data_IF_634098298724
#
_entry.id   IF_634098298724
#
_cell.length_a   1.000
_cell.length_b   1.000
_cell.length_c   1.000
_cell.angle_alpha   90.00
_cell.angle_beta   90.00
_cell.angle_gamma   90.00
#
_symmetry.space_group_name_H-M   'P 1'
#
loop_
_entity.id
_entity.type
_entity.pdbx_description
1 polymer ?
#
# COMPACT_ATOMS: atom_id res chain seq x y z
N UNK A 1 -24.53 -22.28 -19.59
CA UNK A 1 -24.40 -21.34 -18.58
C UNK A 1 -23.42 -21.80 -17.42
N UNK A 2 -21.86 -21.43 -17.76
CA UNK A 2 -20.91 -22.25 -16.46
C UNK A 2 -21.51 -22.53 -15.15
N UNK A 3 -22.03 -23.27 -14.44
CA UNK A 3 -22.49 -23.22 -12.78
C UNK A 3 -20.77 -23.77 -12.09
N UNK A 4 -19.76 -22.27 -11.76
CA UNK A 4 -18.79 -22.60 -11.05
C UNK A 4 -19.25 -23.09 -9.48
N UNK A 5 -20.17 -23.38 -9.07
CA UNK A 5 -20.75 -23.77 -8.00
C UNK A 5 -20.31 -23.16 -6.76
N UNK A 6 -20.16 -21.64 -7.04
CA UNK A 6 -20.18 -20.78 -5.84
C UNK A 6 -21.04 -20.12 -5.96
N UNK A 7 -21.34 -19.41 -4.76
CA UNK A 7 -22.25 -18.65 -4.77
C UNK A 7 -22.09 -16.93 -5.12
N UNK A 8 -23.06 -15.72 -5.75
CA UNK A 8 -22.81 -14.60 -6.02
C UNK A 8 -22.30 -13.96 -4.97
N UNK A 9 -22.33 -13.95 -3.51
CA UNK A 9 -21.01 -13.68 -2.52
C UNK A 9 -19.75 -13.62 -2.32
N UNK A 10 -19.76 -14.91 -2.98
CA UNK A 10 -18.43 -15.51 -3.14
C UNK A 10 -17.71 -15.19 -4.14
N UNK A 11 -18.36 -15.23 -5.23
CA UNK A 11 -17.52 -14.56 -6.58
C UNK A 11 -17.56 -13.11 -6.45
N UNK A 12 -18.17 -11.90 -5.88
CA UNK A 12 -18.10 -10.76 -5.17
C UNK A 12 -17.27 -10.56 -4.43
N UNK A 13 -16.39 -11.46 -3.95
CA UNK A 13 -15.36 -11.35 -2.17
C UNK A 13 -14.01 -11.34 -2.91
N UNK A 14 -14.14 -12.40 -3.95
CA UNK A 14 -13.28 -13.09 -5.22
C UNK A 14 -12.73 -12.13 -5.69
N UNK A 15 -13.68 -11.15 -6.56
CA UNK A 15 -13.48 -9.91 -7.35
C UNK A 15 -12.49 -9.00 -6.36
N UNK A 16 -13.86 -8.53 -5.15
CA UNK A 16 -12.87 -7.61 -4.34
C UNK A 16 -11.45 -7.58 -3.93
N UNK A 17 -11.13 -9.08 -3.52
CA UNK A 17 -10.17 -9.54 -3.01
C UNK A 17 -9.20 -9.20 -3.91
N UNK A 18 -9.19 -9.68 -5.10
CA UNK A 18 -8.83 -9.57 -6.52
C UNK A 18 -7.81 -8.10 -6.79
N UNK A 19 -8.90 -7.09 -7.12
CA UNK A 19 -8.98 -6.32 -7.42
C UNK A 19 -8.21 -4.78 -6.16
N UNK A 20 -8.64 -5.27 -5.01
CA UNK A 20 -8.09 -4.56 -3.90
C UNK A 20 -6.49 -4.88 -3.77
N UNK A 21 -5.89 -6.31 -4.08
CA UNK A 21 -4.80 -6.89 -3.63
C UNK A 21 -3.83 -5.98 -4.70
N UNK A 22 -4.64 -6.03 -5.65
CA UNK A 22 -3.71 -5.67 -7.11
C UNK A 22 -3.68 -4.01 -6.99
N UNK A 23 -4.60 -3.26 -6.00
CA UNK A 23 -4.77 -1.41 -6.08
C UNK A 23 -3.40 -1.63 -4.63
N UNK A 24 -3.37 -1.96 -3.67
CA UNK A 24 -2.37 -1.76 -2.50
C UNK A 24 -0.86 -1.20 -3.16
N UNK A 25 -0.47 -2.69 -4.48
CA UNK A 25 1.00 -2.27 -4.79
C UNK A 25 1.24 -1.57 -5.12
N UNK A 26 0.52 -0.35 -5.40
CA UNK A 26 0.75 0.86 -6.36
C UNK A 26 0.90 1.58 -5.26
N UNK A 27 0.21 2.04 -4.55
CA UNK A 27 -0.14 3.44 -3.89
C UNK A 27 1.16 2.91 -2.61
N UNK A 28 1.57 1.35 -2.04
CA UNK A 28 2.77 1.33 -1.52
C UNK A 28 4.14 1.72 -1.97
N UNK A 29 4.05 1.75 -3.71
CA UNK A 29 5.21 2.05 -3.87
C UNK A 29 5.45 3.56 -4.14
N UNK A 30 4.14 4.15 -4.70
CA UNK A 30 3.97 5.60 -5.11
C UNK A 30 4.24 6.16 -3.97
N UNK A 31 3.82 6.49 -2.64
CA UNK A 31 3.57 7.30 -1.61
C UNK A 31 4.87 7.43 -0.95
N UNK A 32 5.90 6.40 -0.94
CA UNK A 32 7.11 6.31 -0.39
C UNK A 32 7.88 6.94 -1.73
N UNK A 33 7.78 6.56 -2.81
CA UNK A 33 8.62 7.44 -3.92
C UNK A 33 8.64 8.61 -4.07
N UNK A 34 7.23 8.90 -4.42
CA UNK A 34 7.28 10.59 -4.26
C UNK A 34 7.92 10.86 -3.44
N UNK A 35 7.73 10.90 -2.00
CA UNK A 35 8.82 11.39 -0.92
C UNK A 35 10.23 10.76 -1.36
N UNK A 36 10.84 10.11 -1.84
CA UNK A 36 11.93 10.15 -2.36
C UNK A 36 12.36 10.98 -3.19
N UNK A 37 11.80 10.85 -4.26
CA UNK A 37 12.00 12.21 -5.15
C UNK A 37 11.98 13.59 -4.68
N UNK A 38 10.72 13.99 -3.49
CA UNK A 38 11.07 15.40 -3.18
C UNK A 38 12.55 15.34 -2.25
N UNK A 39 13.22 14.13 -1.34
CA UNK A 39 14.18 14.15 -0.69
C UNK A 39 15.39 14.27 -2.33
N UNK A 40 15.20 13.57 -2.69
CA UNK A 40 16.57 13.62 -4.05
C UNK A 40 17.04 14.93 -4.67
N UNK A 41 15.29 15.84 -5.21
CA UNK A 41 15.11 17.13 -5.51
C UNK A 41 15.90 18.05 -4.21
N UNK A 42 15.38 17.70 -3.11
CA UNK A 42 16.25 18.85 -2.05
C UNK A 42 17.34 18.91 -1.89
N UNK A 43 17.86 17.48 -1.87
CA UNK A 43 19.21 17.40 -1.71
C UNK A 43 20.09 17.92 -2.43
N UNK A 44 19.65 17.64 -3.80
CA UNK A 44 20.02 18.55 -5.52
C UNK A 44 20.51 20.12 -5.26
N UNK A 45 19.03 20.72 -4.42
CA UNK A 45 18.90 22.31 -4.68
C UNK A 45 19.89 22.90 -3.60
N UNK A 46 20.26 22.02 -2.20
CA UNK A 46 21.14 21.90 -1.29
C UNK A 46 22.57 21.75 -1.94
N UNK A 47 22.78 20.82 -2.49
CA UNK A 47 23.88 20.49 -2.28
C UNK A 47 24.25 21.03 -3.52
N UNK A 48 24.14 20.58 -4.62
CA UNK A 48 24.52 21.03 -6.23
C UNK A 48 24.94 20.20 -6.88
N UNK A 49 25.18 18.87 -6.27
CA UNK A 49 25.49 17.30 -6.94
C UNK A 49 24.81 16.79 -7.67
N UNK A 50 25.12 16.95 -8.85
CA UNK A 50 24.24 16.33 -10.49
C UNK A 50 23.92 14.88 -9.98
N UNK A 51 24.29 13.83 -9.19
CA UNK A 51 24.00 12.69 -8.66
C UNK A 51 23.01 12.68 -8.37
N UNK A 52 22.41 13.68 -7.46
CA UNK A 52 20.81 13.33 -6.90
C UNK A 52 19.42 13.85 -8.09
N UNK A 53 20.21 14.71 -8.84
CA UNK A 53 19.19 15.05 -10.04
C UNK A 53 19.36 13.77 -10.77
N UNK A 54 20.10 12.78 -11.26
CA UNK A 54 20.43 12.02 -12.34
C UNK A 54 19.57 10.70 -11.77
N UNK A 55 19.75 10.50 -9.97
CA UNK A 55 18.71 9.68 -9.61
C UNK A 55 17.30 10.47 -9.55
N UNK A 56 16.53 11.55 -9.21
CA UNK A 56 16.05 11.77 -9.41
C UNK A 56 15.00 11.29 -10.50
N UNK A 57 15.43 11.62 -12.00
CA UNK A 57 14.96 11.60 -13.31
C UNK A 57 14.97 10.17 -13.53
N UNK A 58 16.07 9.71 -13.27
CA UNK A 58 15.86 7.82 -13.02
C UNK A 58 14.87 7.50 -12.46
N UNK A 59 13.99 7.86 -11.02
CA UNK A 59 13.20 7.41 -10.63
C UNK A 59 12.06 8.07 -10.80
N UNK A 60 11.75 8.86 -11.59
CA UNK A 60 10.72 9.43 -12.09
C UNK A 60 9.67 8.90 -13.05
N UNK A 61 10.61 8.16 -13.76
CA UNK A 61 9.80 7.09 -14.52
C UNK A 61 9.31 6.23 -14.32
N UNK A 62 10.05 5.61 -13.18
CA UNK A 62 9.40 4.55 -12.17
C UNK A 62 7.72 5.10 -11.58
N UNK A 63 8.37 6.17 -10.92
CA UNK A 63 7.34 6.84 -9.99
C UNK A 63 5.86 7.26 -11.09
N UNK A 64 6.08 7.61 -12.35
CA UNK A 64 4.92 7.72 -13.60
C UNK A 64 4.07 6.63 -14.01
N UNK A 65 4.49 5.73 -13.73
CA UNK A 65 4.20 3.81 -14.64
C UNK A 65 3.58 3.77 -13.03
N UNK A 66 4.00 3.60 -12.07
CA UNK A 66 3.92 3.19 -10.83
C UNK A 66 2.41 4.28 -10.42
N UNK A 67 2.27 5.33 -10.65
CA UNK A 67 1.05 6.50 -10.14
C UNK A 67 -0.23 5.80 -11.30
N UNK A 68 -0.11 6.19 -12.68
CA UNK A 68 -0.54 6.08 -13.42
C UNK A 68 -1.12 4.67 -13.25
N UNK A 69 -0.83 3.32 -12.71
CA UNK A 69 -1.64 1.71 -12.89
C UNK A 69 -2.12 2.53 -11.38
N UNK A 70 -1.79 3.36 -10.19
CA UNK A 70 -2.81 3.66 -9.24
C UNK A 70 -3.79 4.05 -9.20
N UNK A 71 -4.21 4.83 -10.36
CA UNK A 71 -4.83 5.59 -10.38
C UNK A 71 -5.67 4.71 -11.23
N UNK A 72 -5.74 3.98 -11.99
CA UNK A 72 -6.33 3.17 -12.83
C UNK A 72 -7.49 2.21 -11.86
N UNK A 73 -6.48 1.43 -11.02
CA UNK A 73 -6.93 0.17 -10.43
C UNK A 73 -7.81 0.99 -9.04
N UNK A 74 -7.54 2.46 -8.55
CA UNK A 74 -8.36 3.28 -7.94
C UNK A 74 -9.97 3.38 -8.18
N UNK A 75 -9.65 3.68 -9.67
CA UNK A 75 -11.34 4.13 -10.13
C UNK A 75 -11.91 2.62 -10.75
N UNK A 76 -11.12 1.51 -10.74
CA UNK A 76 -12.04 0.18 -10.87
C UNK A 76 -12.43 0.08 -9.70
N UNK A 77 -11.52 -0.09 -8.01
CA UNK A 77 -12.02 0.23 -7.14
C UNK A 77 -13.43 1.06 -6.50
N UNK A 78 -13.39 2.21 -7.11
CA UNK A 78 -14.55 3.12 -7.27
C UNK A 78 -15.70 2.47 -7.39
N UNK A 79 -15.96 1.72 -8.59
CA UNK A 79 -16.71 1.36 -9.55
C UNK A 79 -17.70 0.23 -8.81
N UNK A 80 -16.20 -0.51 -8.35
CA UNK A 80 -17.04 -2.18 -7.69
C UNK A 80 -18.20 -1.65 -6.36
N UNK A 81 -17.74 -0.63 -5.47
CA UNK A 81 -18.86 -0.08 -4.91
C UNK A 81 -20.33 0.05 -5.15
N UNK A 82 -20.61 0.21 -6.39
CA UNK A 82 -21.96 0.73 -6.87
C UNK A 82 -22.06 -0.59 -7.46
N UNK A 83 -21.36 -1.73 -8.10
CA UNK A 83 -21.37 -2.97 -9.12
C UNK A 83 -22.16 -4.66 -8.08
N UNK A 84 -21.32 -4.47 -7.07
CA UNK A 84 -21.02 -5.41 -6.18
C UNK A 84 -21.20 -5.51 -4.94
N UNK A 85 -21.47 -4.13 -4.70
CA UNK A 85 -21.43 -3.67 -3.00
C UNK A 85 -22.57 -2.75 -3.06
N UNK A 86 -23.63 -2.14 -3.79
CA UNK A 86 -24.69 -1.78 -3.88
C UNK A 86 -25.16 -1.19 -2.74
N UNK A 87 -25.61 -2.53 -2.02
CA UNK A 87 -26.37 -2.57 -0.58
C UNK A 87 -25.16 -1.16 0.28
N UNK A 88 -24.11 -1.83 0.14
CA UNK A 88 -23.19 -1.05 1.28
C UNK A 88 -23.12 0.02 0.92
N UNK A 89 -22.90 0.65 -0.32
CA UNK A 89 -23.17 2.19 -0.36
C UNK A 89 -24.08 2.90 -0.54
N UNK A 90 -25.52 2.18 -0.32
CA UNK A 90 -26.47 3.14 0.15
C UNK A 90 -26.51 2.84 1.25
N UNK A 91 -26.44 2.01 2.14
CA UNK A 91 -26.71 2.24 3.49
C UNK A 91 -25.35 2.85 4.53
N UNK A 92 -24.46 3.00 3.56
CA UNK A 92 -22.83 3.29 4.73
C UNK A 92 -22.69 5.24 3.59
N UNK A 93 -23.10 5.20 2.43
CA UNK A 93 -23.05 6.09 1.50
C UNK A 93 -22.91 7.61 2.36
N UNK A 94 -23.50 8.00 3.39
CA UNK A 94 -24.21 8.96 4.14
C UNK A 94 -22.84 9.65 4.93
N UNK A 95 -21.78 8.65 5.59
CA UNK A 95 -20.78 8.32 6.20
C UNK A 95 -19.29 8.33 5.15
N UNK A 96 -19.07 7.62 4.47
CA UNK A 96 -18.16 7.07 3.52
C UNK A 96 -18.25 7.62 2.25
N UNK A 97 -19.45 8.80 1.69
CA UNK A 97 -19.66 9.35 0.71
C UNK A 97 -18.39 10.06 0.71
N UNK A 98 -19.01 11.13 1.46
CA UNK A 98 -18.04 12.52 1.76
C UNK A 98 -16.42 12.36 2.02
N UNK A 99 -16.50 11.63 2.48
CA UNK A 99 -14.67 11.43 2.85
C UNK A 99 -14.13 10.78 1.34
N UNK A 100 -14.67 9.85 0.94
CA UNK A 100 -14.42 9.57 -0.16
C UNK A 100 -14.18 10.62 -1.51
N UNK A 101 -15.29 11.56 -1.40
CA UNK A 101 -15.60 12.65 -2.30
C UNK A 101 -13.63 13.23 -1.72
N UNK A 102 -13.82 13.96 -1.12
CA UNK A 102 -12.76 14.72 0.02
C UNK A 102 -11.29 14.24 -0.61
N UNK A 103 -11.05 12.61 -0.56
CA UNK A 103 -9.98 12.12 -1.51
C UNK A 103 -10.02 12.46 -2.57
N UNK A 104 -10.90 12.54 -3.33
CA UNK A 104 -10.82 12.92 -5.06
C UNK A 104 -10.69 14.49 -5.08
N UNK A 105 -11.24 15.51 -4.48
CA UNK A 105 -11.21 16.63 -4.01
C UNK A 105 -9.51 17.23 -3.58
N UNK A 106 -9.17 16.99 -2.40
CA UNK A 106 -8.32 17.10 -1.54
C UNK A 106 -7.00 16.55 -1.95
N UNK A 107 -6.46 15.40 -2.64
CA UNK A 107 -5.55 14.55 -3.01
C UNK A 107 -5.57 14.64 -4.86
N UNK A 108 -6.20 13.73 -5.39
CA UNK A 108 -6.47 13.69 -6.32
C UNK A 108 -6.00 14.81 -7.32
N UNK A 109 -6.79 15.79 -7.39
CA UNK A 109 -6.93 16.76 -8.08
C UNK A 109 -5.45 17.99 -7.63
N UNK A 110 -4.99 17.39 -6.76
CA UNK A 110 -3.85 18.42 -6.09
C UNK A 110 -2.27 17.27 -6.78
N UNK A 111 -2.50 16.20 -7.05
CA UNK A 111 -1.53 15.10 -7.45
C UNK A 111 -1.26 15.90 -9.29
N UNK A 112 -3.25 15.55 -9.39
CA UNK A 112 -3.22 15.83 -10.87
C UNK A 112 -2.91 17.16 -11.47
N UNK A 113 -2.63 18.31 -10.72
CA UNK A 113 -2.26 19.54 -10.82
C UNK A 113 -0.93 19.66 -11.00
N UNK A 114 -0.15 19.30 -10.14
CA UNK A 114 1.39 19.43 -10.09
C UNK A 114 2.02 17.95 -11.27
N UNK A 115 1.42 17.04 -10.80
CA UNK A 115 2.07 15.69 -11.72
C UNK A 115 2.40 16.33 -13.04
N UNK A 116 2.30 17.28 -13.91
CA UNK A 116 2.51 17.83 -14.85
C UNK A 116 3.32 18.72 -15.02
N UNK A 117 3.78 19.22 -13.90
CA UNK A 117 4.90 20.04 -13.36
C UNK A 117 6.12 19.42 -13.15
N UNK A 118 5.83 18.48 -12.51
CA UNK A 118 7.23 17.52 -11.55
C UNK A 118 7.44 16.75 -12.71
N UNK A 119 6.76 15.89 -13.73
CA UNK A 119 7.47 15.00 -14.60
C UNK A 119 8.04 15.69 -15.75
N UNK A 120 7.73 16.94 -16.17
CA UNK A 120 8.15 17.52 -17.29
C UNK A 120 8.26 19.30 -17.79
N UNK A 121 8.37 19.58 -16.09
CA UNK A 121 8.23 21.07 -15.89
C UNK A 121 9.68 21.46 -16.01
N UNK A 122 11.06 20.64 -15.27
CA UNK A 122 12.63 20.88 -14.64
C UNK A 122 12.94 21.73 -15.97
N UNK A 123 12.86 21.92 -16.92
CA UNK A 123 13.50 22.84 -17.88
C UNK A 123 12.59 24.29 -18.66
N UNK A 124 11.16 24.09 -18.05
CA UNK A 124 10.12 25.06 -18.05
C UNK A 124 10.38 26.37 -16.74
N UNK A 125 10.51 25.68 -15.88
CA UNK A 125 9.93 26.31 -14.80
C UNK A 125 11.55 26.81 -13.77
N UNK A 126 11.38 27.47 -12.52
CA UNK A 126 12.61 27.72 -12.03
C UNK A 126 12.49 26.13 -11.24
N UNK A 127 13.71 26.15 -10.92
CA UNK A 127 13.69 24.62 -9.88
C UNK A 127 13.22 24.62 -8.46
N UNK A 128 13.01 26.38 -7.88
CA UNK A 128 12.10 26.15 -7.01
C UNK A 128 10.92 25.70 -6.71
N UNK A 129 10.00 25.71 -8.10
CA UNK A 129 8.74 26.15 -8.52
C UNK A 129 8.49 24.74 -8.78
N UNK A 130 9.48 23.31 -9.68
CA UNK A 130 9.46 22.62 -9.93
C UNK A 130 9.94 21.26 -8.55
N UNK A 131 10.32 22.19 -7.37
CA UNK A 131 10.72 21.26 -6.10
C UNK A 131 9.44 21.38 -5.51
N UNK A 132 8.60 22.46 -5.26
CA UNK A 132 7.29 23.00 -4.70
C UNK A 132 6.21 21.89 -5.72
N UNK A 133 6.21 21.52 -6.33
CA UNK A 133 5.32 20.64 -7.45
C UNK A 133 5.88 19.57 -6.98
N UNK A 134 6.79 18.94 -7.03
CA UNK A 134 7.51 17.32 -5.79
C UNK A 134 7.28 17.24 -4.61
N UNK A 135 7.28 18.30 -3.90
CA UNK A 135 6.16 17.97 -2.74
C UNK A 135 4.99 18.59 -2.42
N UNK A 136 4.20 19.04 -3.43
CA UNK A 136 2.25 18.92 -3.28
C UNK A 136 1.96 17.67 -4.22
N UNK A 137 3.23 17.07 -4.72
CA UNK A 137 2.51 15.34 -5.63
C UNK A 137 2.92 14.67 -4.54
N UNK A 138 3.98 14.87 -3.41
CA UNK A 138 4.46 13.86 -2.18
C UNK A 138 3.08 13.95 -0.99
N UNK A 139 2.57 15.32 -1.29
CA UNK A 139 1.61 15.63 -0.17
C UNK A 139 0.15 15.06 -0.39
N UNK A 140 -0.10 15.12 -1.57
CA UNK A 140 -1.19 14.93 -2.30
C UNK A 140 -1.28 13.17 -2.13
N UNK A 141 -0.55 12.56 -2.21
CA UNK A 141 -0.24 10.92 -2.23
C UNK A 141 -0.48 10.46 -0.46
N UNK A 142 0.15 11.67 -0.05
CA UNK A 142 -0.18 11.19 1.73
C UNK A 142 -1.56 11.89 2.00
N UNK A 143 -2.38 12.94 1.87
CA UNK A 143 -3.30 13.00 1.76
C UNK A 143 -4.69 11.98 0.95
N UNK A 144 -4.15 11.40 -0.02
CA UNK A 144 -5.10 11.03 0.00
C UNK A 144 -5.12 9.40 0.53
N UNK A 145 -3.82 9.00 0.96
CA UNK A 145 -3.71 7.62 2.21
C UNK A 145 -4.47 8.00 3.23
N UNK A 146 -4.43 9.72 3.93
CA UNK A 146 -4.88 10.08 4.90
C UNK A 146 -6.61 9.90 4.92
N UNK A 147 -7.46 9.75 4.01
CA UNK A 147 -8.74 10.01 3.57
C UNK A 147 -9.02 8.40 3.47
N UNK A 148 -8.38 7.57 2.37
CA UNK A 148 -9.21 6.90 2.46
C UNK A 148 -8.95 5.64 3.85
N UNK A 149 -8.07 5.64 4.51
CA UNK A 149 -7.81 5.18 5.58
C UNK A 149 -8.31 5.57 6.81
N UNK A 150 -9.18 6.78 6.94
CA UNK A 150 -10.71 7.56 7.54
C UNK A 150 -11.51 6.49 6.96
N UNK A 151 -11.79 6.39 5.98
CA UNK A 151 -13.01 5.33 5.73
C UNK A 151 -12.67 4.11 6.05
N UNK A 152 -11.26 3.08 5.65
CA UNK A 152 -11.43 2.15 6.12
C UNK A 152 -11.42 1.63 7.84
N UNK A 153 -10.61 3.07 8.86
CA UNK A 153 -10.66 2.55 9.82
C UNK A 153 -12.23 2.91 10.58
N UNK A 154 -12.62 3.41 9.98
CA UNK A 154 -14.50 3.49 10.25
C UNK A 154 -15.30 2.81 10.46
N UNK A 155 -14.60 1.71 9.37
CA UNK A 155 -15.67 0.63 9.03
C UNK A 155 -15.06 -1.07 9.72
N UNK A 156 -13.58 -0.11 10.55
CA UNK A 156 -13.00 -1.11 11.47
C UNK A 156 -13.84 -0.87 12.95
N UNK A 157 -13.41 0.28 13.27
CA UNK A 157 -14.18 1.04 15.08
C UNK A 157 -15.17 1.87 14.10
N UNK A 158 -16.74 2.06 14.09
CA UNK A 158 -17.24 2.72 13.85
C UNK A 158 -18.01 3.57 14.92
N UNK A 159 -17.72 4.74 14.54
CA UNK A 159 -17.91 6.56 15.53
C UNK A 159 -18.85 7.08 15.08
N UNK A 160 -19.48 8.04 15.81
CA UNK A 160 -19.83 9.35 15.65
C UNK A 160 -20.83 9.47 14.47
N UNK A 161 -21.54 8.25 14.31
CA UNK A 161 -22.47 8.45 12.92
C UNK A 161 -23.74 8.32 13.99
N UNK A 162 -25.02 8.58 13.22
CA UNK A 162 -26.00 8.00 13.70
C UNK A 162 -26.40 7.09 13.05
N UNK A 163 -28.12 6.56 13.52
CA UNK A 163 -28.60 5.28 12.32
C UNK A 163 -30.38 5.99 12.26
N UNK A 164 -30.24 6.29 11.12
CA UNK A 164 -31.80 6.57 10.20
C UNK A 164 -32.60 5.31 10.59
N UNK A 165 -34.13 5.90 10.38
CA UNK A 165 -35.06 4.36 10.89
C UNK A 165 -35.05 3.31 9.53
N UNK A 166 -34.73 3.57 8.57
CA UNK A 166 -34.15 2.90 7.40
C UNK A 166 -33.13 2.07 7.05
N UNK A 167 -32.19 2.22 8.57
CA UNK A 167 -31.11 1.45 8.79
C UNK A 167 -29.62 2.01 7.58
N UNK A 168 -29.80 3.20 7.55
CA UNK A 168 -28.69 4.02 6.68
C UNK A 168 -27.71 4.35 8.20
N UNK A 169 -26.26 4.73 7.53
CA UNK A 169 -25.56 5.28 8.48
C UNK A 169 -25.22 6.67 7.79
N UNK A 170 -26.21 7.83 9.08
CA UNK A 170 -25.83 9.48 8.73
C UNK A 170 -24.46 9.88 9.53
N UNK A 171 -24.10 10.93 9.14
CA UNK A 171 -23.29 11.34 10.25
C UNK A 171 -23.83 11.83 10.92
N UNK A 172 -23.09 12.01 12.14
CA UNK A 172 -23.84 12.62 13.85
C UNK A 172 -22.82 13.79 13.72
N UNK A 173 -23.41 14.90 15.49
CA UNK A 173 -23.01 16.18 15.06
C UNK A 173 -21.13 16.44 14.79
N UNK A 174 -20.76 15.27 15.28
CA UNK A 174 -18.89 15.63 14.63
C UNK A 174 -18.25 14.52 13.75
N UNK A 175 -18.08 15.38 12.54
CA UNK A 175 -17.23 14.64 11.71
C UNK A 175 -15.73 14.01 12.06
N UNK A 176 -15.05 15.48 13.38
CA UNK A 176 -14.33 14.43 13.56
C UNK A 176 -14.04 13.15 14.36
N UNK A 177 -15.23 12.83 15.07
CA UNK A 177 -15.53 11.57 15.86
C UNK A 177 -15.26 10.78 14.44
N UNK A 178 -15.62 10.81 13.48
CA UNK A 178 -15.75 9.84 12.40
C UNK A 178 -14.51 9.78 11.91
N UNK A 179 -13.80 10.88 10.94
CA UNK A 179 -12.21 10.60 10.76
C UNK A 179 -11.47 10.68 11.78
N UNK A 180 -11.31 10.88 13.33
CA UNK A 180 -10.13 10.48 13.74
C UNK A 180 -11.19 9.52 14.85
N UNK A 181 -11.73 8.33 14.50
CA UNK A 181 -11.91 7.42 15.10
C UNK A 181 -10.56 6.48 15.83
N UNK A 182 -11.07 5.84 16.57
CA UNK A 182 -10.17 4.74 17.72
C UNK A 182 -8.98 4.07 16.97
N UNK A 183 -9.14 3.43 15.65
CA UNK A 183 -7.86 2.47 14.92
C UNK A 183 -7.43 4.03 14.47
N UNK A 184 -7.63 4.95 13.31
CA UNK A 184 -7.31 5.88 12.80
C UNK A 184 -5.93 6.17 12.67
N UNK A 185 -5.27 6.78 13.72
CA UNK A 185 -3.73 6.91 13.86
C UNK A 185 -3.08 5.89 13.98
N UNK A 186 -3.76 4.52 14.52
CA UNK A 186 -2.59 3.79 14.19
C UNK A 186 -2.38 3.03 12.69
N UNK A 187 -3.58 2.84 11.94
CA UNK A 187 -3.97 2.52 10.97
C UNK A 187 -2.90 3.42 9.65
N UNK A 188 -3.01 4.80 9.61
CA UNK A 188 -2.50 5.38 9.27
C UNK A 188 -0.92 5.62 9.10
N UNK A 189 -0.61 5.32 10.59
CA UNK A 189 1.16 5.46 11.10
C UNK A 189 1.50 4.32 10.16
N UNK A 190 1.05 3.10 10.49
CA UNK A 190 1.37 1.81 9.97
C UNK A 190 1.59 1.69 8.62
N UNK A 191 0.53 2.02 8.05
CA UNK A 191 0.34 1.78 6.38
C UNK A 191 1.05 3.01 6.16
N UNK A 192 1.38 3.89 6.27
CA UNK A 192 2.30 5.23 5.37
C UNK A 192 4.05 4.81 5.69
N UNK A 193 4.31 4.44 6.98
CA UNK A 193 5.53 3.56 7.32
C UNK A 193 5.64 2.52 6.45
N UNK A 194 5.21 1.80 6.06
CA UNK A 194 4.93 0.40 5.48
C UNK A 194 4.91 0.59 3.97
N UNK A 195 4.25 1.66 3.41
CA UNK A 195 5.06 1.71 2.14
C UNK A 195 5.98 2.15 2.02
N UNK A 196 6.90 3.23 2.75
CA UNK A 196 8.07 4.16 2.61
C UNK A 196 9.26 3.07 3.26
N UNK A 197 9.02 1.63 3.86
CA UNK A 197 9.67 0.44 3.36
C UNK A 197 9.34 -0.06 2.21
N UNK A 198 8.22 -0.15 1.63
CA UNK A 198 8.35 -1.32 0.72
C UNK A 198 9.28 -0.35 -0.84
N UNK A 199 8.88 1.22 -0.58
CA UNK A 199 10.11 1.95 -1.21
C UNK A 199 11.26 1.77 -0.93
N UNK A 200 12.04 1.60 0.21
CA UNK A 200 13.43 1.79 0.24
C UNK A 200 14.02 0.07 0.14
N UNK A 201 13.27 -0.78 0.24
CA UNK A 201 13.35 -2.52 -0.29
C UNK A 201 13.59 -2.63 -1.80
N UNK A 202 12.71 -1.85 -2.50
CA UNK A 202 12.76 -1.72 -4.03
C UNK A 202 13.82 -0.78 -4.40
N UNK A 203 14.06 0.28 -3.98
CA UNK A 203 15.28 1.40 -4.05
C UNK A 203 17.09 0.45 -3.81
N UNK A 204 16.51 -0.21 -2.63
CA UNK A 204 17.84 -0.76 -2.12
C UNK A 204 17.72 -1.93 -3.11
N UNK A 205 17.06 -2.77 -3.83
CA UNK A 205 16.80 -3.92 -4.56
C UNK A 205 17.79 -3.65 -5.70
N UNK A 206 16.74 -2.65 -6.31
CA UNK A 206 17.80 -1.84 -7.66
C UNK A 206 19.07 -1.42 -7.44
N UNK A 207 19.76 -1.04 -6.41
CA UNK A 207 21.03 -0.34 -6.22
C UNK A 207 21.39 -1.34 -5.93
N UNK A 208 21.34 -2.74 -4.77
CA UNK A 208 21.96 -4.12 -4.93
C UNK A 208 21.84 -5.04 -6.40
N UNK A 209 21.15 -4.87 -7.58
CA UNK A 209 21.31 -5.45 -8.69
C UNK A 209 22.44 -4.76 -9.59
N UNK A 210 22.98 -3.55 -9.45
CA UNK A 210 23.53 -2.71 -10.09
C UNK A 210 24.95 -2.95 -9.58
N UNK A 211 24.99 -2.67 -8.35
CA UNK A 211 26.06 -2.60 -7.82
C UNK A 211 26.87 -4.53 -7.68
N UNK A 212 25.88 -5.44 -7.62
CA UNK A 212 26.26 -6.96 -8.07
C UNK A 212 27.11 -6.97 -9.32
N UNK A 213 26.37 -6.09 -10.61
CA UNK A 213 27.32 -6.05 -11.96
C UNK A 213 28.21 -4.63 -12.04
N UNK A 214 28.38 -3.58 -11.57
CA UNK A 214 29.32 -2.82 -11.56
C UNK A 214 29.38 -2.24 -10.18
N UNK A 215 30.83 -2.49 -9.14
CA UNK A 215 30.44 -2.48 -7.77
C UNK A 215 30.97 -0.81 -8.17
N UNK A 216 31.58 -0.28 -9.17
CA UNK A 216 32.03 1.00 -9.24
C UNK A 216 30.87 2.27 -9.32
N UNK A 217 29.45 1.64 -9.64
CA UNK A 217 28.52 2.86 -10.20
C UNK A 217 28.32 3.70 -9.20
N UNK A 218 28.50 4.77 -8.81
CA UNK A 218 28.08 6.20 -7.60
C UNK A 218 26.78 6.01 -7.90
N UNK A 219 26.07 6.18 -8.43
CA UNK A 219 24.50 6.06 -8.41
C UNK A 219 23.95 4.91 -7.64
N UNK A 220 24.61 3.56 -8.27
CA UNK A 220 24.04 2.42 -7.51
C UNK A 220 24.30 1.96 -5.59
N UNK A 221 25.19 2.66 -5.66
CA UNK A 221 25.72 3.29 -3.94
C UNK A 221 25.25 3.87 -3.71
N UNK A 222 24.91 5.08 -3.98
CA UNK A 222 23.50 6.06 -3.29
C UNK A 222 22.40 5.44 -2.79
N UNK A 223 21.41 5.12 -3.88
CA UNK A 223 20.63 4.11 -3.93
C UNK A 223 20.16 3.28 -2.44
N UNK A 224 21.57 2.40 -2.67
CA UNK A 224 21.91 1.31 -1.68
C UNK A 224 22.14 1.93 -0.04
N UNK A 225 22.93 2.52 -0.62
CA UNK A 225 23.14 3.45 0.89
C UNK A 225 21.79 4.09 1.62
N UNK A 226 21.30 4.79 0.87
CA UNK A 226 20.05 5.36 1.47
C UNK A 226 19.13 4.90 2.01
N UNK A 227 18.89 3.55 1.29
CA UNK A 227 17.86 2.14 1.22
C UNK A 227 18.25 1.59 2.66
N UNK A 228 19.41 0.77 2.74
CA UNK A 228 19.84 0.35 3.85
C UNK A 228 19.68 1.60 5.61
N UNK A 229 20.10 3.08 4.87
CA UNK A 229 19.80 3.57 6.40
C UNK A 229 17.73 3.46 6.16
N UNK A 230 17.48 4.27 5.70
CA UNK A 230 15.90 3.53 5.81
C UNK A 230 15.52 2.13 6.56
N UNK A 231 16.04 1.15 5.84
CA UNK A 231 15.79 -0.19 6.42
C UNK A 231 15.99 0.20 7.81
N UNK A 232 17.15 0.41 8.54
CA UNK A 232 18.10 0.32 9.72
C UNK A 232 17.16 1.18 10.72
N UNK A 233 16.79 2.52 10.07
CA UNK A 233 15.70 3.39 11.24
C UNK A 233 14.25 3.39 11.11
N UNK A 234 13.88 2.85 9.80
CA UNK A 234 12.73 2.72 10.21
C UNK A 234 11.62 1.46 10.12
N UNK A 235 12.04 0.18 9.99
CA UNK A 235 11.95 -0.89 10.27
C UNK A 235 11.52 -1.17 12.03
N UNK A 236 12.50 -0.98 12.51
CA UNK A 236 12.41 -0.39 13.82
C UNK A 236 10.93 -0.25 14.81
N UNK A 237 10.62 1.28 13.90
CA UNK A 237 9.57 2.13 14.18
C UNK A 237 8.20 1.53 13.66
N UNK A 238 8.33 0.71 12.43
CA UNK A 238 7.18 0.02 11.85
C UNK A 238 7.17 -0.84 12.86
N UNK A 239 7.77 -1.81 13.56
CA UNK A 239 7.74 -2.34 14.20
C UNK A 239 7.09 -2.01 15.34
N UNK A 240 6.96 -0.87 16.29
CA UNK A 240 6.80 -0.33 17.28
C UNK A 240 5.53 0.29 17.09
N UNK A 241 4.96 0.09 15.73
CA UNK A 241 3.96 0.75 15.12
C UNK A 241 2.94 0.07 14.97
N UNK A 242 3.32 -1.19 14.89
CA UNK A 242 2.68 -2.39 14.46
C UNK A 242 2.08 -3.16 15.72
N UNK A 243 2.94 -3.18 16.66
CA UNK A 243 2.71 -3.43 18.41
C UNK A 243 1.33 -3.02 18.55
N UNK A 244 1.91 -1.24 19.06
CA UNK A 244 0.98 -0.69 19.59
C UNK A 244 -0.97 -0.03 18.73
N UNK A 245 -0.55 -0.73 17.12
CA UNK A 245 -1.89 -1.08 16.43
C UNK A 245 -2.41 -2.66 16.66
N UNK A 246 -1.70 -3.77 17.41
CA UNK A 246 -1.90 -4.61 17.74
C UNK A 246 -2.47 -4.26 19.31
N UNK A 247 -2.46 -3.33 20.09
CA UNK A 247 -2.73 -3.15 21.45
C UNK A 247 -4.65 -2.50 21.31
N UNK A 248 -4.41 -1.74 20.42
CA UNK A 248 -5.42 -1.58 19.64
C UNK A 248 -6.64 -2.37 18.84
N UNK A 249 -6.64 -2.90 18.17
CA UNK A 249 -7.26 -3.99 18.15
C UNK A 249 -7.35 -5.15 18.62
N UNK A 250 -7.06 -5.20 20.06
CA UNK A 250 -7.05 -6.27 21.06
C UNK A 250 -8.34 -5.27 21.84
N UNK A 251 -8.37 -4.17 21.94
CA UNK A 251 -9.24 -3.21 22.57
C UNK A 251 -10.65 -3.21 21.82
N UNK A 252 -10.87 -3.07 20.83
CA UNK A 252 -11.77 -2.60 19.51
C UNK A 252 -12.10 -3.92 18.96
N UNK A 253 -11.15 -5.02 19.05
CA UNK A 253 -11.58 -6.22 17.98
C UNK A 253 -10.94 -7.48 18.48
N UNK A 254 -11.20 -7.96 19.45
CA UNK A 254 -10.60 -8.84 20.10
C UNK A 254 -10.69 -10.20 19.64
N UNK A 255 -11.57 -10.51 18.61
CA UNK A 255 -12.00 -11.57 17.58
C UNK A 255 -10.87 -11.80 17.25
N UNK A 256 -10.28 -10.61 16.17
CA UNK A 256 -9.25 -10.55 15.47
C UNK A 256 -8.13 -11.19 15.81
N UNK A 257 -7.84 -10.28 17.36
CA UNK A 257 -6.50 -11.00 17.74
C UNK A 257 -6.33 -12.25 18.17
N UNK A 258 -7.40 -12.73 18.69
CA UNK A 258 -8.13 -14.39 19.09
C UNK A 258 -7.74 -15.01 17.66
N UNK A 259 -7.92 -14.96 16.48
CA UNK A 259 -7.65 -15.45 15.00
C UNK A 259 -6.42 -15.57 14.57
N UNK A 260 -5.53 -14.00 14.91
CA UNK A 260 -4.95 -13.80 14.85
C UNK A 260 -3.44 -14.45 15.41
N UNK A 261 -3.53 -14.83 16.50
CA UNK A 261 -2.30 -15.99 17.03
C UNK A 261 -2.85 -16.96 17.72
N UNK A 262 -3.80 -17.69 17.32
CA UNK A 262 -4.63 -18.66 17.11
C UNK A 262 -4.90 -19.53 18.51
N UNK A 263 -5.72 -18.25 19.27
CA UNK A 263 -6.24 -18.53 20.87
C UNK A 263 -7.40 -19.16 20.51
N UNK A 264 -7.76 -20.49 20.22
CA UNK A 264 -9.06 -21.34 20.21
C UNK A 264 -9.45 -21.53 21.75
N UNK A 265 -8.88 -21.28 22.72
CA UNK A 265 -9.43 -21.45 24.06
C UNK A 265 -8.73 -20.09 24.56
N UNK A 266 -9.45 -19.85 25.48
CA UNK A 266 -9.60 -19.19 27.05
C UNK A 266 -7.93 -19.50 27.45
N UNK A 267 -6.49 -18.81 27.77
CA UNK A 267 -5.74 -19.05 28.72
C UNK A 267 -5.92 -18.14 30.13
N UNK A 268 -6.24 -18.95 31.19
CA UNK A 268 -6.22 -18.22 32.73
C UNK A 268 -5.44 -17.21 33.11
N UNK A 269 -3.60 -18.09 32.60
CA UNK A 269 -2.55 -18.00 33.20
C UNK A 269 -1.68 -17.78 31.88
N UNK A 270 -1.09 -16.64 31.67
CA UNK A 270 0.07 -16.87 30.48
C UNK A 270 -0.30 -17.65 29.01
N UNK A 271 -1.09 -17.26 28.37
CA UNK A 271 -1.26 -17.29 27.06
C UNK A 271 0.36 -17.75 26.38
N UNK A 272 0.53 -18.96 25.46
CA UNK A 272 1.46 -18.62 24.29
C UNK A 272 1.27 -17.80 23.60
N UNK A 273 2.67 -17.93 22.97
CA UNK A 273 2.83 -17.28 21.25
C UNK A 273 2.86 -18.08 20.23
N UNK A 274 2.14 -18.86 19.31
CA UNK A 274 2.30 -19.84 18.61
C UNK A 274 3.34 -19.07 17.46
N UNK A 275 4.27 -19.86 17.04
CA UNK A 275 5.45 -19.25 16.18
C UNK A 275 4.37 -19.99 14.89
N UNK A 276 4.20 -21.44 15.06
CA UNK A 276 3.55 -22.34 13.65
C UNK A 276 3.06 -22.91 14.27
N UNK A 277 2.11 -23.68 13.31
CA UNK A 277 0.56 -24.49 13.84
C UNK A 277 -0.33 -23.88 12.46
N UNK A 278 -1.06 -25.42 12.60
CA UNK A 278 -1.78 -25.91 11.59
C UNK A 278 -3.43 -25.49 12.11
N UNK A 279 -4.17 -24.04 11.85
CA UNK A 279 -5.22 -24.15 12.21
C UNK A 279 -6.99 -24.89 11.92
N UNK A 280 -7.00 -25.85 12.66
CA UNK A 280 -8.10 -26.48 12.86
C UNK A 280 -9.10 -25.86 12.73
N UNK A 281 -10.23 -24.92 12.21
CA UNK A 281 -11.37 -24.63 12.53
C UNK A 281 -12.09 -24.97 13.01
N UNK A 282 -12.87 -26.68 12.22
CA UNK A 282 -13.58 -27.66 12.42
C UNK A 282 -13.02 -28.16 13.70
N UNK A 283 -12.37 -28.74 14.26
CA UNK A 283 -11.84 -29.02 15.53
C UNK A 283 -11.81 -27.92 16.85
N UNK A 284 -11.75 -26.45 16.31
CA UNK A 284 -11.41 -25.62 17.23
C UNK A 284 -9.89 -25.84 18.27
N UNK A 285 -9.09 -26.12 17.17
CA UNK A 285 -7.80 -26.17 17.78
C UNK A 285 -6.52 -25.95 16.80
N UNK A 286 -5.31 -25.45 17.50
CA UNK A 286 -3.93 -25.88 16.46
C UNK A 286 -3.34 -26.94 16.39
N UNK A 287 -3.38 -27.58 15.44
CA UNK A 287 -2.38 -28.47 15.52
C UNK A 287 -0.98 -28.56 15.14
N UNK A 288 -0.31 -29.69 15.51
CA UNK A 288 1.10 -29.10 15.52
C UNK A 288 1.94 -27.52 15.92
N UNK A 289 1.36 -27.47 17.46
CA UNK A 289 2.09 -26.08 17.69
C UNK A 289 2.91 -25.80 18.04
N UNK A 290 3.57 -24.89 17.40
CA UNK A 290 4.85 -24.75 17.93
C UNK A 290 5.01 -23.40 18.88
N UNK A 291 5.59 -23.40 20.40
CA UNK A 291 4.53 -22.10 20.89
C UNK A 291 5.87 -21.81 21.84
N UNK A 292 6.00 -20.56 22.11
CA UNK A 292 6.43 -20.04 23.24
C UNK A 292 5.87 -19.52 24.52
N UNK A 293 6.05 -20.47 25.64
CA UNK A 293 4.96 -20.04 26.97
C UNK A 293 4.81 -18.60 27.19
N UNK A 294 3.33 -17.96 27.43
CA UNK A 294 3.41 -17.08 28.06
C UNK A 294 4.00 -15.28 27.36
N UNK A 295 4.34 -15.70 26.38
CA UNK A 295 4.85 -14.74 24.99
C UNK A 295 3.73 -13.95 24.85
N UNK A 296 2.31 -14.43 24.45
CA UNK A 296 1.42 -13.75 24.02
C UNK A 296 0.70 -12.63 24.73
N UNK A 297 0.38 -12.90 26.20
CA UNK A 297 0.17 -12.08 27.26
C UNK A 297 1.32 -11.12 27.67
N UNK A 298 2.76 -11.44 27.46
CA UNK A 298 3.65 -10.57 27.92
C UNK A 298 3.40 -9.40 26.69
N UNK A 299 3.02 -10.09 25.55
CA UNK A 299 3.23 -8.82 24.41
C UNK A 299 1.92 -8.08 24.41
N UNK A 300 0.42 -8.70 24.41
CA UNK A 300 -0.36 -8.09 24.21
C UNK A 300 -1.04 -7.25 25.47
N UNK A 301 -0.71 -7.87 26.75
CA UNK A 301 -1.13 -7.38 27.99
C UNK A 301 -0.35 -6.62 28.90
N UNK A 302 1.25 -6.71 28.49
CA UNK A 302 2.28 -6.57 29.59
C UNK A 302 2.51 -6.92 30.66
N UNK A 303 1.78 -8.30 30.92
CA UNK A 303 2.15 -8.91 31.96
C UNK A 303 2.08 -10.55 31.53
N UNK A 304 3.46 -11.07 31.98
CA UNK A 304 3.94 -12.44 31.87
C UNK A 304 2.41 -13.65 32.15
N UNK A 305 1.71 -13.00 33.33
CA UNK A 305 0.83 -14.31 33.81
C UNK A 305 -0.83 -13.49 33.40
N UNK A 306 -0.94 -12.45 32.60
CA UNK A 306 -2.01 -11.90 32.13
C UNK A 306 -2.96 -13.10 31.53
N UNK A 307 -4.49 -13.08 31.78
CA UNK A 307 -5.12 -14.28 31.33
C UNK A 307 -5.68 -13.05 29.84
N UNK A 308 -5.69 -14.34 28.77
CA UNK A 308 -6.10 -13.65 27.62
C UNK A 308 -7.56 -14.56 27.24
N UNK A 309 -8.78 -14.07 26.63
CA UNK A 309 -9.42 -14.94 26.15
C UNK A 309 -9.52 -15.48 24.85
N UNK A 310 -9.50 -16.62 24.93
CA UNK A 310 -10.41 -17.04 23.09
C UNK A 310 -11.39 -17.27 22.69
N UNK A 311 -11.49 -18.02 21.44
CA UNK A 311 -12.66 -17.56 20.56
C UNK A 311 -13.70 -18.52 21.01
N UNK A 312 -13.19 -19.69 22.04
CA UNK A 312 -14.60 -19.87 23.01
C UNK A 312 -15.40 -18.28 23.59
N UNK A 313 -14.97 -17.85 23.51
CA UNK A 313 -15.91 -17.08 24.09
C UNK A 313 -16.76 -16.07 23.38
N UNK A 314 -16.45 -15.85 22.05
CA UNK A 314 -16.82 -15.40 20.43
C UNK A 314 -18.07 -16.77 20.26
N UNK A 315 -20.13 -16.26 19.82
CA UNK A 315 -20.32 -16.78 19.20
C UNK A 315 -19.55 -17.35 17.75
N UNK A 316 -19.54 -18.23 17.44
CA UNK A 316 -18.82 -19.23 16.46
C UNK A 316 -19.61 -18.19 14.89
N UNK A 317 -20.66 -17.19 14.92
CA UNK A 317 -21.13 -17.01 13.69
C UNK A 317 -20.37 -15.84 13.40
N UNK A 318 -19.73 -15.09 14.58
CA UNK A 318 -19.48 -14.27 14.71
C UNK A 318 -17.40 -13.87 14.44
N UNK A 319 -17.11 -15.40 14.09
CA UNK A 319 -15.76 -15.93 14.36
C UNK A 319 -15.05 -15.38 12.93
N UNK A 320 -14.33 -14.76 12.85
CA UNK A 320 -13.16 -14.77 11.18
C UNK A 320 -12.69 -15.80 11.02
N UNK A 321 -11.71 -16.40 10.19
CA UNK A 321 -11.28 -17.78 9.84
C UNK A 321 -9.94 -17.11 10.08
N UNK A 322 -9.64 -18.36 11.43
CA UNK A 322 -8.15 -18.29 11.81
C UNK A 322 -7.12 -18.64 10.55
N UNK A 323 -7.39 -19.80 10.18
CA UNK A 323 -6.31 -20.29 9.50
C UNK A 323 -5.66 -19.01 8.16
N UNK A 324 -6.53 -18.25 7.60
CA UNK A 324 -6.16 -17.07 6.61
C UNK A 324 -5.28 -15.88 7.63
N UNK A 325 -5.80 -15.74 8.83
CA UNK A 325 -4.99 -14.55 9.75
C UNK A 325 -4.34 -14.94 10.35
N UNK A 326 -3.96 -16.46 10.97
CA UNK A 326 -3.10 -16.72 11.57
C UNK A 326 -1.87 -16.76 10.86
N UNK A 327 -1.76 -17.11 9.00
CA UNK A 327 -0.71 -17.00 8.41
C UNK A 327 -0.08 -16.00 7.71
N UNK A 328 -1.68 -15.03 7.34
CA UNK A 328 -0.99 -13.74 7.03
C UNK A 328 -0.50 -12.44 7.69
N UNK A 329 -0.67 -13.37 9.06
CA UNK A 329 0.00 -12.06 10.25
C UNK A 329 1.53 -12.36 10.51
N UNK A 330 1.51 -13.81 10.37
CA UNK A 330 3.06 -14.80 10.62
C UNK A 330 3.68 -14.20 9.57
N UNK A 331 3.29 -13.74 8.17
CA UNK A 331 3.95 -13.71 7.19
C UNK A 331 4.34 -12.09 7.18
N UNK A 332 3.27 -11.44 7.54
CA UNK A 332 3.59 -10.05 7.82
C UNK A 332 5.12 -9.96 8.87
N UNK A 333 4.70 -10.29 9.47
CA UNK A 333 5.45 -10.24 10.86
C UNK A 333 6.95 -10.40 10.97
N UNK A 334 7.17 -12.26 10.58
CA UNK A 334 8.24 -12.50 9.76
C UNK A 334 8.71 -11.14 8.44
N UNK A 335 8.08 -11.05 7.68
CA UNK A 335 8.66 -10.24 6.48
C UNK A 335 9.19 -8.92 6.98
N UNK A 336 8.15 -8.28 8.30
CA UNK A 336 9.08 -7.14 9.07
C UNK A 336 10.39 -7.44 9.76
N UNK A 337 10.41 -8.37 10.96
CA UNK A 337 11.83 -8.99 10.94
C UNK A 337 12.56 -9.27 10.62
N UNK A 338 12.56 -9.75 8.77
CA UNK A 338 13.79 -10.09 8.09
C UNK A 338 13.99 -8.99 7.19
N UNK A 339 13.51 -7.78 7.50
CA UNK A 339 13.65 -6.20 7.11
C UNK A 339 14.48 -5.50 8.22
N UNK A 340 14.11 -5.64 9.41
CA UNK A 340 14.95 -5.54 10.65
C UNK A 340 16.57 -5.98 10.52
N UNK A 341 16.34 -7.18 9.99
CA UNK A 341 17.48 -8.02 10.36
C UNK A 341 19.06 -7.52 8.78
N UNK A 342 17.94 -7.67 7.62
CA UNK A 342 18.86 -6.82 6.67
C UNK A 342 19.29 -5.34 6.77
N UNK A 343 18.13 -4.62 7.63
CA UNK A 343 19.09 -3.40 8.16
C UNK A 343 19.83 -3.55 8.82
N UNK A 344 19.80 -3.81 10.27
CA UNK A 344 20.83 -3.87 11.28
C UNK A 344 22.28 -4.85 10.33
N UNK A 345 22.17 -5.61 9.15
CA UNK A 345 23.30 -6.10 8.34
C UNK A 345 23.91 -5.16 7.87
N UNK A 346 22.92 -4.02 7.23
CA UNK A 346 23.50 -2.94 6.37
C UNK A 346 24.27 -2.13 7.27
N UNK A 347 24.32 -1.88 8.72
CA UNK A 347 24.64 -0.96 9.59
C UNK A 347 25.97 -1.55 10.10
N UNK A 348 25.91 -2.77 10.35
CA UNK A 348 27.31 -3.84 10.20
C UNK A 348 28.23 -3.38 9.55
N UNK A 349 28.15 -3.89 8.03
CA UNK A 349 28.56 -3.51 7.02
C UNK A 349 29.12 -2.18 6.67
N UNK A 350 28.48 -1.39 6.92
CA UNK A 350 28.88 0.44 6.70
C UNK A 350 29.99 0.50 7.99
N UNK A 351 29.66 0.15 9.10
CA UNK A 351 30.66 0.04 10.56
C UNK A 351 31.84 -0.64 10.14
N UNK A 352 32.14 -2.04 8.97
CA UNK A 352 32.82 -2.64 8.50
C UNK A 352 33.56 -1.87 7.70
N UNK A 353 32.95 -1.06 6.35
CA UNK A 353 33.76 -0.12 5.63
C UNK A 353 33.05 -1.05 4.74
N UNK A 354 32.42 -2.30 4.11
CA UNK A 354 32.22 -3.25 3.30
C UNK A 354 30.69 -3.22 2.74
N UNK A 355 29.90 -1.84 3.07
CA UNK A 355 28.41 -1.57 2.65
C UNK A 355 28.71 -2.01 0.86
N UNK A 356 29.40 -1.99 0.50
CA UNK A 356 29.53 -2.02 -1.20
C UNK A 356 30.10 -3.11 -1.55
N UNK A 357 30.72 -3.94 -0.93
CA UNK A 357 31.35 -4.68 -1.00
C UNK A 357 31.03 -6.52 -0.87
N UNK A 358 30.06 -6.50 -0.27
CA UNK A 358 29.31 -7.49 0.75
C UNK A 358 28.59 -7.82 -0.11
N UNK A 359 28.67 -9.04 -0.94
CA UNK A 359 27.93 -9.62 -2.33
C UNK A 359 26.74 -10.36 -1.68
N UNK A 360 26.91 -11.05 -0.41
CA UNK A 360 25.58 -11.60 -0.19
C UNK A 360 24.44 -10.79 0.48
N UNK A 361 25.16 -9.53 1.08
CA UNK A 361 24.32 -8.53 1.84
C UNK A 361 23.11 -7.96 0.31
N UNK A 362 24.45 -7.68 -0.96
CA UNK A 362 23.50 -7.05 -2.32
C UNK A 362 22.25 -8.74 -2.70
N UNK A 363 22.79 -9.98 -2.37
CA UNK A 363 22.23 -10.69 -2.80
C UNK A 363 20.83 -10.85 -2.47
N UNK A 364 21.04 -10.76 -0.76
CA UNK A 364 19.56 -10.50 0.18
C UNK A 364 18.89 -9.57 0.13
N UNK A 365 19.33 -8.21 -0.13
CA UNK A 365 18.75 -7.00 -0.63
C UNK A 365 17.75 -7.29 -1.54
N UNK A 366 18.14 -7.84 -2.35
CA UNK A 366 17.65 -7.91 -4.35
C UNK A 366 16.71 -8.82 -3.69
N UNK A 367 17.16 -9.87 -3.32
CA UNK A 367 15.45 -11.32 -2.51
C UNK A 367 14.70 -10.14 -1.88
N UNK A 368 14.65 -9.61 -1.26
CA UNK A 368 14.16 -8.87 -0.22
C UNK A 368 13.25 -7.78 -1.13
N UNK A 369 13.64 -7.22 -2.47
CA UNK A 369 13.22 -6.25 -3.07
C UNK A 369 11.30 -6.59 -3.07
N UNK A 370 10.82 -7.08 -3.40
CA UNK A 370 9.03 -7.65 -3.31
C UNK A 370 8.50 -7.93 -1.69
N UNK A 371 9.05 -8.03 -0.66
CA UNK A 371 8.91 -8.01 0.37
C UNK A 371 8.64 -6.96 1.17
N UNK A 372 7.93 -5.89 1.09
CA UNK A 372 7.18 -4.74 1.14
C UNK A 372 6.08 -5.01 0.72
N UNK A 373 5.43 -5.12 -0.57
CA UNK A 373 4.24 -5.40 -1.26
C UNK A 373 4.20 -6.66 -0.50
N UNK A 374 4.63 -8.13 -0.29
CA UNK A 374 4.21 -9.23 -0.13
C UNK A 374 3.72 -8.88 1.92
N UNK A 375 4.08 -7.67 2.44
CA UNK A 375 4.06 -7.45 3.68
C UNK A 375 2.72 -7.08 3.89
N UNK A 376 2.30 -5.89 3.12
CA UNK A 376 1.23 -4.81 2.69
C UNK A 376 -0.13 -6.06 2.42
N UNK A 377 0.13 -6.73 1.35
CA UNK A 377 -0.75 -7.77 0.94
C UNK A 377 -1.37 -8.86 2.48
N UNK A 378 0.06 -8.83 3.24
CA UNK A 378 -0.34 -9.61 4.01
C UNK A 378 -1.11 -9.11 5.36
N UNK A 379 -0.60 -7.72 5.61
CA UNK A 379 -1.47 -6.92 6.80
C UNK A 379 -2.59 -6.55 6.01
N UNK A 380 -2.69 -6.52 5.40
CA UNK A 380 -4.45 -5.64 4.36
C UNK A 380 -5.60 -7.20 4.59
N UNK A 381 -4.76 -8.38 4.40
CA UNK A 381 -5.36 -9.80 4.27
C UNK A 381 -5.83 -9.97 5.60
N UNK A 382 -5.32 -9.77 6.43
CA UNK A 382 -4.94 -9.97 8.45
C UNK A 382 -6.37 -9.06 8.50
N UNK A 383 -6.05 -7.34 8.04
CA UNK A 383 -7.09 -6.39 8.62
C UNK A 383 -8.72 -7.09 7.97
N UNK A 384 -8.66 -6.99 6.65
CA UNK A 384 -10.09 -7.67 6.13
C UNK A 384 -10.47 -8.56 6.56
N UNK A 385 -10.06 -9.15 6.37
CA UNK A 385 -10.43 -10.98 6.60
C UNK A 385 -10.72 -11.17 8.45
N UNK A 386 -9.79 -10.66 8.72
CA UNK A 386 -10.08 -10.62 10.46
C UNK A 386 -11.75 -9.47 10.82
N UNK A 387 -11.99 -8.89 10.16
CA UNK A 387 -13.07 -7.76 10.42
C UNK A 387 -14.40 -8.88 9.70
N UNK A 388 -14.09 -9.92 9.33
CA UNK A 388 -15.33 -10.81 8.71
C UNK A 388 -16.16 -10.72 10.24
N UNK A 389 -17.39 -11.76 9.82
CA UNK A 389 -18.26 -11.80 9.07
C UNK A 389 -18.78 -10.02 8.83
N UNK A 390 -17.97 -9.43 8.78
CA UNK A 390 -18.52 -7.75 8.72
C UNK A 390 -18.29 -6.43 7.75
N UNK A 391 -19.22 -5.96 7.13
CA UNK A 391 -18.51 -5.22 6.20
C UNK A 391 -17.97 -3.82 7.52
N UNK A 392 -18.99 -3.34 8.06
CA UNK A 392 -19.28 -2.23 9.20
C UNK A 392 -19.21 -2.97 10.16
N UNK A 393 -18.20 -3.04 11.37
CA UNK A 393 -17.78 -3.74 12.32
C UNK A 393 -18.66 -4.52 13.41
N UNK A 394 -19.39 -5.03 13.67
CA UNK A 394 -20.39 -5.58 14.63
C UNK A 394 -21.84 -4.66 14.22
N UNK A 395 -21.79 -4.17 12.89
CA UNK A 395 -23.12 -3.37 12.41
C UNK A 395 -23.92 -3.91 11.04
N UNK A 396 -23.02 -4.20 10.34
CA UNK A 396 -23.46 -4.58 9.06
C UNK A 396 -22.49 -5.70 8.32
N UNK A 397 -23.17 -6.70 8.49
CA UNK A 397 -22.35 -8.00 7.79
C UNK A 397 -21.95 -7.34 6.59
N UNK A 398 -20.90 -8.77 5.59
CA UNK A 398 -21.03 -8.81 4.28
C UNK A 398 -21.82 -9.30 3.19
N UNK A 399 -22.59 -10.13 4.01
CA UNK A 399 -23.58 -10.75 3.17
C UNK A 399 -24.94 -9.92 3.22
N UNK A 400 -25.18 -8.69 4.28
CA UNK A 400 -26.23 -7.61 3.95
C UNK A 400 -25.83 -6.78 3.24
N UNK A 401 -24.74 -6.49 2.66
CA UNK A 401 -23.85 -5.34 1.85
C UNK A 401 -23.96 -5.62 0.34
N UNK A 402 -24.02 -7.00 -0.17
CA UNK A 402 -23.74 -7.87 -1.62
C UNK A 402 -24.77 -6.98 -1.99
N UNK A 403 -24.59 -6.68 -3.51
CA UNK A 403 -25.58 -6.14 -4.58
C UNK A 403 -26.84 -7.88 -4.61
N UNK A 404 -27.94 -7.41 -5.19
CA UNK A 404 -28.53 -8.46 -5.57
C UNK A 404 -28.24 -8.92 -7.26
N UNK A 405 -27.20 -9.66 -7.00
CA UNK A 405 -26.51 -9.96 -8.73
C UNK A 405 -26.95 -11.54 -8.35
N UNK A 406 -27.35 -11.75 -9.95
CA UNK A 406 -26.74 -13.26 -10.04
C UNK A 406 -25.42 -13.54 -10.20
N UNK A 407 -25.38 -15.43 -9.85
CA UNK A 407 -23.73 -15.69 -9.58
C UNK A 407 -23.18 -15.24 -10.97
N UNK A 408 -23.42 -15.96 -12.71
CA UNK A 408 -22.83 -15.84 -13.30
C UNK A 408 -22.76 -14.34 -14.12
N UNK A 409 -23.78 -13.73 -13.72
CA UNK A 409 -23.08 -12.47 -14.29
C UNK A 409 -21.63 -11.57 -13.32
N UNK A 410 -21.81 -11.94 -11.84
CA UNK A 410 -20.64 -12.12 -11.26
C UNK A 410 -19.35 -12.31 -11.60
N UNK A 411 -19.48 -14.20 -12.33
CA UNK A 411 -18.35 -14.58 -12.84
C UNK A 411 -18.13 -14.16 -14.11
N UNK A 412 -18.62 -13.86 -14.95
CA UNK A 412 -18.32 -12.98 -16.21
C UNK A 412 -17.56 -11.62 -15.76
N UNK A 413 -18.20 -10.83 -14.92
CA UNK A 413 -17.42 -9.45 -14.65
C UNK A 413 -15.42 -10.38 -13.45
N UNK A 414 -16.25 -11.13 -13.13
CA UNK A 414 -14.81 -11.66 -12.60
C UNK A 414 -13.44 -11.83 -13.57
N UNK A 415 -13.67 -12.55 -14.14
CA UNK A 415 -12.88 -13.56 -15.47
C UNK A 415 -12.51 -12.18 -15.88
N UNK A 416 -13.88 -11.02 -16.48
CA UNK A 416 -13.28 -9.93 -17.49
C UNK A 416 -12.06 -9.03 -16.62
N UNK A 417 -12.30 -9.21 -15.29
CA UNK A 417 -11.51 -7.98 -14.49
C UNK A 417 -9.48 -9.08 -14.53
N UNK A 418 -9.94 -10.25 -14.40
CA UNK A 418 -8.22 -11.31 -13.80
C UNK A 418 -7.80 -11.04 -15.66
N UNK A 419 -8.59 -11.22 -16.65
CA UNK A 419 -7.78 -10.81 -17.88
C UNK A 419 -7.24 -9.47 -18.38
N UNK A 420 -8.03 -8.45 -18.17
CA UNK A 420 -8.26 -6.99 -18.05
C UNK A 420 -6.63 -6.63 -17.18
N UNK A 421 -7.12 -6.99 -15.94
CA UNK A 421 -6.06 -6.61 -14.99
C UNK A 421 -4.33 -7.16 -15.41
N UNK A 422 -4.34 -8.64 -15.43
CA UNK A 422 -2.91 -9.13 -16.02
C UNK A 422 -2.68 -8.59 -17.61
N UNK A 423 -3.38 -8.10 -18.59
CA UNK A 423 -2.93 -7.62 -19.50
C UNK A 423 -2.35 -5.80 -19.15
N UNK A 424 -3.05 -5.33 -18.92
CA UNK A 424 -2.99 -3.89 -18.63
C UNK A 424 -1.19 -3.78 -17.59
N UNK A 425 -1.79 -4.23 -16.27
CA UNK A 425 -0.32 -4.62 -14.85
C UNK A 425 0.33 -4.93 -15.28
N UNK A 426 0.24 -6.19 -15.96
CA UNK A 426 1.33 -7.14 -16.60
C UNK A 426 2.15 -6.19 -17.13
N UNK A 427 1.79 -5.73 -18.47
CA UNK A 427 2.64 -4.75 -19.24
C UNK A 427 3.57 -3.46 -18.54
N UNK A 428 1.86 -2.77 -17.92
CA UNK A 428 3.03 -1.84 -16.66
C UNK A 428 4.30 -2.65 -16.16
N UNK A 429 3.82 -3.16 -15.09
CA UNK A 429 4.80 -4.44 -14.68
C UNK A 429 5.92 -4.43 -15.27
N UNK A 430 5.89 -5.09 -16.25
CA UNK A 430 7.12 -5.10 -17.27
C UNK A 430 7.78 -4.27 -17.08
N UNK A 431 7.03 -3.17 -17.80
CA UNK A 431 8.10 -1.47 -18.43
C UNK A 431 8.77 -0.99 -16.77
N UNK A 432 8.11 -1.42 -15.54
CA UNK A 432 8.97 -0.47 -14.43
C UNK A 432 9.97 -1.88 -13.97
N UNK A 433 10.11 -2.96 -14.61
CA UNK A 433 11.30 -4.35 -14.61
C UNK A 433 11.96 -3.58 -15.71
N UNK A 434 12.19 -3.23 -16.66
CA UNK A 434 12.31 -2.83 -17.95
C UNK A 434 13.87 -1.20 -17.17
N UNK A 435 12.44 -0.69 -16.60
CA UNK A 435 13.20 0.87 -16.47
C UNK A 435 14.38 0.47 -15.34
N UNK A 436 14.07 -0.34 -14.49
CA UNK A 436 14.90 -1.20 -13.27
C UNK A 436 16.09 -1.51 -13.59
N UNK A 437 15.96 -2.09 -14.36
CA UNK A 437 16.93 -3.18 -15.35
C UNK A 437 18.09 -2.25 -15.88
N UNK A 438 17.70 -1.34 -16.11
CA UNK A 438 18.41 -0.06 -16.69
C UNK A 438 19.21 0.53 -16.06
N UNK A 439 20.97 0.30 -15.62
CA UNK A 439 21.92 1.70 -15.00
C UNK A 439 21.75 2.60 -14.69
N UNK A 440 21.19 3.23 -13.87
CA UNK A 440 21.21 4.97 -13.87
C UNK A 440 22.73 5.29 -13.97
N UNK A 441 22.95 6.56 -14.35
CA UNK A 441 24.09 6.83 -15.28
C UNK A 441 24.30 8.49 -15.01
N UNK A 442 25.71 9.39 -15.29
CA UNK A 442 25.60 10.41 -15.26
C UNK A 442 24.98 11.35 -16.25
N UNK A 443 24.11 12.29 -16.51
CA UNK A 443 23.16 13.17 -17.46
C UNK A 443 22.21 12.25 -17.71
N UNK A 444 21.43 11.35 -17.15
CA UNK A 444 19.94 10.75 -16.91
C UNK A 444 19.12 12.00 -17.78
N UNK A 445 18.39 11.84 -18.90
CA UNK A 445 17.88 12.73 -19.20
C UNK A 445 15.79 12.57 -18.14
N UNK A 446 15.80 12.08 -18.14
CA UNK A 446 14.43 11.71 -17.23
C UNK A 446 13.36 11.16 -18.14
N UNK A 447 12.14 11.79 -18.07
CA UNK A 447 10.82 11.71 -19.41
C UNK A 447 11.27 12.72 -20.36
N UNK A 448 11.66 11.47 -21.72
CA UNK A 448 12.07 12.84 -22.85
C UNK A 448 10.62 13.25 -23.16
N UNK A 449 10.54 14.58 -23.03
CA UNK A 449 9.12 15.06 -24.56
C UNK A 449 9.92 14.91 -25.68
N UNK A 450 9.55 14.57 -26.47
CA UNK A 450 9.87 14.00 -28.32
C UNK A 450 9.51 16.28 -28.29
N UNK A 451 10.39 16.54 -28.77
CA UNK A 451 10.36 18.07 -29.39
C UNK A 451 9.69 17.86 -30.85
N UNK A 452 8.78 18.13 -30.49
CA UNK A 452 8.26 18.65 -31.80
C UNK A 452 6.82 17.69 -32.62
N UNK A 453 6.47 16.95 -31.10
CA UNK A 453 4.37 16.49 -31.27
C UNK A 453 4.00 17.05 -30.51
N UNK A 454 2.83 17.55 -30.91
CA UNK A 454 1.89 18.65 -29.64
C UNK A 454 1.53 17.34 -28.53
N UNK A 455 1.76 17.67 -27.06
CA UNK A 455 0.76 17.20 -26.72
C UNK A 455 -0.64 16.81 -26.50
N UNK A 456 -0.90 16.07 -26.72
CA UNK A 456 -2.27 15.64 -26.88
C UNK A 456 -2.64 15.81 -25.50
N UNK A 457 -2.98 16.53 -24.58
CA UNK A 457 -3.44 16.56 -23.57
C UNK A 457 -4.87 15.60 -23.62
N UNK A 458 -5.29 14.63 -22.68
CA UNK A 458 -6.70 13.54 -23.41
C UNK A 458 -7.70 14.47 -23.36
N UNK A 459 -7.98 14.50 -24.21
CA UNK A 459 -9.14 14.99 -24.58
C UNK A 459 -9.90 16.27 -24.45
N UNK A 460 -9.43 17.35 -24.19
CA UNK A 460 -10.14 18.77 -23.83
C UNK A 460 -10.11 20.01 -24.56
N UNK A 461 -8.97 20.20 -25.12
CA UNK A 461 -8.76 21.37 -26.21
C UNK A 461 -7.79 21.18 -27.03
N UNK A 462 -7.58 21.17 -28.57
CA UNK A 462 -7.15 21.29 -29.34
C UNK A 462 -6.23 22.83 -29.54
N UNK A 463 -4.82 22.19 -29.32
CA UNK A 463 -4.30 23.44 -28.99
C UNK A 463 -3.72 24.37 -30.29
N UNK A 464 -3.43 25.54 -30.71
CA UNK A 464 -3.40 26.26 -32.03
C UNK A 464 -1.93 25.68 -32.97
N UNK A 465 -2.36 25.04 -34.19
CA UNK A 465 -1.67 24.99 -35.49
C UNK A 465 -0.67 25.44 -35.10
N UNK A 466 0.63 24.82 -35.19
CA UNK A 466 1.98 26.12 -35.30
C UNK A 466 2.08 25.72 -36.81
N UNK A 467 2.08 27.01 -37.42
CA UNK A 467 2.24 27.32 -38.53
C UNK A 467 3.45 26.53 -39.57
N UNK A 468 3.16 25.81 -40.67
CA UNK A 468 4.56 25.68 -41.08
C UNK A 468 5.47 26.95 -41.52
N UNK A 469 6.96 26.39 -41.20
CA UNK A 469 8.03 27.76 -41.56
C UNK A 469 7.88 28.01 -42.50
N UNK A 470 7.81 29.56 -42.94
CA UNK A 470 7.92 29.63 -43.92
C UNK A 470 9.14 29.20 -44.76
N UNK A 471 9.39 28.73 -46.16
CA UNK A 471 10.96 29.01 -46.98
C UNK A 471 10.99 30.21 -47.27
N UNK A 472 11.66 30.71 -46.83
CA UNK A 472 12.23 32.16 -47.54
C UNK A 472 12.61 31.68 -48.84
N UNK A 473 12.66 32.66 -49.85
CA UNK A 473 12.97 32.39 -50.81
C UNK A 473 14.25 32.87 -51.26
N UNK A 474 15.66 31.87 -51.27
CA UNK A 474 17.27 32.20 -51.85
C UNK A 474 17.10 33.42 -53.03
N UNK A 475 17.53 34.51 -52.56
CA UNK A 475 17.84 35.41 -53.23
C UNK A 475 19.39 34.93 -53.69
N UNK A 476 19.45 34.53 -55.47
CA UNK A 476 20.90 34.48 -56.18
C UNK A 476 21.30 35.88 -56.51
N UNK A 477 22.61 35.87 -55.73
CA UNK A 477 23.49 36.41 -56.64
C UNK A 477 24.70 36.28 -56.02
#
# INVERSE_FOLDING_TARGET
>A
MMDFGFSALTLARMQFAFTVSFHFIFPSLSIGLASYLAVLEGLWLRTGKPLYLDLFRYWVKVFAVAFAMGVVSGIVMSYEFGTNWSVFSDKAGGVIGPLMAYEVLTAFFLEAGFLGVMLFGMKKVGPRLHFTATLMVALGTFVSAFWIISVNSWMQTPTGFEMSPDGRFLPGPSWLAIIFNPSFPYRLVHTVIAAYLTTAFVVGAAGAWHLLKAPGNLHARKMFSMAMWMAALVAPVQIAAGDAHGLNTLEYQPAKIMAMEGHFQSHAHGAPLYLFGIPDDARQRLDYAVAIPNVSSLVLKHDWNAPLPGLDTIDPAKRPSVAILFWSFRLMVGIGLAMLALGLWGLVARWRGKLYEWRMLHRAALVMGPSGFIAVIAGWTTTEVGRQPYTVYGLLTTAQSASPLAAPAVAASLIAFVLVYFAVFGVGTWYIFKLLATPPHAGDQGLAIEQGKPLRSAGITPGPAQGEPHHQPETVE
#
